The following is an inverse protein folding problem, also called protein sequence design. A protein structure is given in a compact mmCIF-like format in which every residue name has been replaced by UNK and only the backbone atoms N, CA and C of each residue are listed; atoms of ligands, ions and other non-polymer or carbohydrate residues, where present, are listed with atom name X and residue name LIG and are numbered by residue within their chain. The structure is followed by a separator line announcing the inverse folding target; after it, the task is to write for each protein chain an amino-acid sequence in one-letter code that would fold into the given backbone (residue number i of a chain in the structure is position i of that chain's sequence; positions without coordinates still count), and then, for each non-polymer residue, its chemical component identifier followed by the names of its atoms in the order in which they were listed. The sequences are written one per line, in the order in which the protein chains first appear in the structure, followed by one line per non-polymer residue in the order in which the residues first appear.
data_IF_399057741391
#
_entry.id   IF_399057741391
#
_cell.length_a   1.000
_cell.length_b   1.000
_cell.length_c   1.000
_cell.angle_alpha   90.00
_cell.angle_beta   90.00
_cell.angle_gamma   90.00
#
_symmetry.space_group_name_H-M   'P 1'
#
loop_
_entity.id
_entity.type
_entity.pdbx_description
1 polymer ?
#
# COMPACT_ATOMS: atom_id res chain seq x y z
N UNK A 1 6.08 26.11 -9.25
CA UNK A 1 6.47 24.11 -9.36
C UNK A 1 7.47 24.62 -10.29
N UNK A 2 8.86 24.21 -10.18
CA UNK A 2 9.96 23.83 -11.57
C UNK A 2 9.47 22.37 -12.29
N UNK A 3 9.55 22.54 -13.72
CA UNK A 3 8.99 21.30 -14.79
C UNK A 3 10.72 20.67 -14.65
N UNK A 4 10.15 19.42 -14.15
CA UNK A 4 11.54 18.16 -14.18
C UNK A 4 11.58 17.82 -15.91
N UNK A 5 12.97 17.81 -16.18
CA UNK A 5 13.53 17.65 -17.55
C UNK A 5 13.68 15.49 -17.46
N UNK A 6 12.98 15.88 -19.02
CA UNK A 6 12.81 14.21 -19.42
C UNK A 6 13.94 13.06 -18.92
N UNK A 7 15.09 13.64 -18.68
CA UNK A 7 16.43 12.61 -18.73
C UNK A 7 16.38 12.62 -17.18
N UNK A 8 15.70 13.99 -16.14
CA UNK A 8 16.23 13.87 -14.73
C UNK A 8 15.10 13.18 -14.24
N UNK A 9 13.27 12.98 -14.51
CA UNK A 9 12.31 12.31 -14.32
C UNK A 9 13.14 10.71 -14.64
N UNK A 10 13.34 10.24 -15.95
CA UNK A 10 14.29 8.83 -15.37
C UNK A 10 15.58 8.63 -15.19
N UNK A 11 15.77 9.38 -14.42
CA UNK A 11 16.84 9.00 -13.82
C UNK A 11 16.39 8.74 -11.81
N UNK A 12 15.24 9.09 -11.69
CA UNK A 12 14.59 9.16 -10.38
C UNK A 12 14.12 7.37 -10.23
N UNK A 13 14.71 6.85 -9.54
CA UNK A 13 14.73 4.96 -9.14
C UNK A 13 13.37 5.58 -7.92
N UNK A 14 12.43 5.33 -8.72
CA UNK A 14 11.11 4.97 -7.51
C UNK A 14 11.30 3.84 -6.50
N UNK A 15 11.06 4.11 -5.01
CA UNK A 15 11.55 2.54 -4.48
C UNK A 15 10.46 2.57 -3.72
N UNK A 16 9.56 1.64 -4.37
CA UNK A 16 8.45 1.12 -3.74
C UNK A 16 9.02 -1.09 -3.23
N UNK A 17 9.78 -0.75 -2.02
CA UNK A 17 10.08 -1.79 -1.46
C UNK A 17 8.92 -1.91 -0.55
N UNK A 18 8.79 -3.68 -0.45
CA UNK A 18 7.66 -4.30 0.01
C UNK A 18 8.20 -5.10 1.31
N UNK A 19 9.52 -4.42 1.43
CA UNK A 19 10.48 -5.51 2.05
C UNK A 19 9.75 -4.93 4.08
N UNK A 20 10.09 -5.99 4.50
CA UNK A 20 9.30 -5.52 5.72
C UNK A 20 7.72 -5.67 6.09
N UNK A 21 7.37 -5.20 4.83
CA UNK A 21 5.53 -5.41 5.06
C UNK A 21 5.26 -7.17 4.83
N UNK A 22 3.48 -6.84 5.34
CA UNK A 22 3.11 -8.01 5.91
C UNK A 22 2.58 -8.82 4.67
N UNK A 23 3.04 -8.66 3.39
CA UNK A 23 2.65 -8.84 1.75
C UNK A 23 2.06 -10.33 2.09
N UNK A 24 1.61 -10.94 2.79
CA UNK A 24 1.04 -12.58 2.80
C UNK A 24 -0.59 -12.09 3.62
N UNK A 25 -0.61 -11.39 4.00
CA UNK A 25 -2.07 -10.67 5.17
C UNK A 25 -2.76 -10.48 3.89
N UNK A 26 -4.04 -10.65 4.29
CA UNK A 26 -5.13 -9.70 3.81
C UNK A 26 -6.25 -9.72 4.39
N UNK A 27 -6.77 -7.92 4.38
CA UNK A 27 -7.36 -7.21 5.13
C UNK A 27 -9.08 -6.71 4.37
N UNK A 28 -9.79 -7.43 5.12
CA UNK A 28 -11.63 -7.14 5.32
C UNK A 28 -12.45 -6.98 6.25
N UNK A 29 -12.87 -6.88 5.90
CA UNK A 29 -14.46 -7.54 7.00
C UNK A 29 -14.57 -8.79 6.60
N UNK A 30 -14.68 -9.61 7.78
CA UNK A 30 -15.01 -11.32 7.48
C UNK A 30 -14.26 -11.95 7.90
N UNK A 31 -14.80 -13.67 7.77
CA UNK A 31 -13.90 -14.68 8.17
C UNK A 31 -12.57 -15.23 7.83
N UNK A 32 -13.04 -14.46 6.03
CA UNK A 32 -12.11 -15.16 5.34
C UNK A 32 -10.95 -14.21 5.31
N UNK A 33 -11.07 -13.34 6.00
CA UNK A 33 -9.69 -12.14 5.95
C UNK A 33 -8.85 -12.26 7.07
N UNK A 34 -7.24 -12.48 7.06
CA UNK A 34 -6.14 -12.94 7.96
C UNK A 34 -6.04 -11.63 9.13
N UNK A 35 -6.47 -10.08 8.59
CA UNK A 35 -6.68 -9.00 9.57
C UNK A 35 -7.93 -8.03 9.15
N UNK A 36 -8.23 -7.26 10.10
CA UNK A 36 -9.57 -6.09 9.99
C UNK A 36 -9.25 -4.82 9.45
N UNK A 37 -9.84 -4.09 8.77
CA UNK A 37 -10.07 -2.81 8.08
C UNK A 37 -8.92 -1.74 8.86
N UNK A 38 -9.19 -2.06 10.42
CA UNK A 38 -8.39 -0.94 11.09
C UNK A 38 -6.76 -1.15 11.27
N UNK A 39 -6.92 -2.34 10.95
CA UNK A 39 -5.29 -2.96 11.14
C UNK A 39 -4.34 -2.49 9.46
N UNK A 40 -5.27 -2.67 8.20
CA UNK A 40 -4.98 -1.69 7.07
C UNK A 40 -4.72 -0.39 7.80
N UNK A 41 -5.54 0.32 8.07
CA UNK A 41 -5.43 1.83 8.12
C UNK A 41 -4.31 2.00 9.24
N UNK A 42 -3.88 1.06 10.10
CA UNK A 42 -2.65 1.17 10.65
C UNK A 42 -1.39 0.79 9.95
N UNK A 43 -1.21 0.12 9.38
CA UNK A 43 0.33 -0.04 8.15
C UNK A 43 0.65 1.60 7.81
N UNK A 44 1.85 1.32 7.81
CA UNK A 44 2.49 2.69 6.68
C UNK A 44 2.01 2.30 5.18
N UNK A 45 2.31 4.07 4.84
CA UNK A 45 1.98 4.14 3.59
C UNK A 45 2.11 3.34 2.35
N UNK A 46 3.99 3.21 2.67
CA UNK A 46 4.12 2.48 2.01
C UNK A 46 3.63 0.62 1.72
N UNK A 47 3.52 -0.19 2.52
CA UNK A 47 3.27 -1.18 3.39
C UNK A 47 1.23 -1.14 2.93
N UNK A 48 0.57 0.10 2.50
CA UNK A 48 -1.01 -0.09 2.19
C UNK A 48 -0.65 -0.65 1.07
N UNK A 49 0.59 -0.38 -0.14
CA UNK A 49 0.45 -0.38 -1.56
C UNK A 49 1.02 -1.81 -1.71
N UNK A 50 1.05 -2.60 -0.86
CA UNK A 50 2.25 -4.17 -0.92
C UNK A 50 1.11 -5.25 -0.47
N UNK A 51 -0.45 -5.12 0.09
CA UNK A 51 -1.09 -6.19 0.79
C UNK A 51 -2.49 -5.93 -0.03
N UNK A 52 -3.16 -7.23 0.43
CA UNK A 52 -4.25 -7.21 -0.27
C UNK A 52 -5.39 -6.94 1.00
N UNK A 53 -6.62 -5.62 0.47
CA UNK A 53 -7.07 -4.68 1.29
C UNK A 53 -8.52 -5.11 0.35
N UNK A 54 -9.79 -5.35 0.65
CA UNK A 54 -11.12 -5.62 0.80
C UNK A 54 -11.53 -4.19 0.30
N UNK A 55 -12.48 -3.72 -1.12
CA UNK A 55 -12.73 -2.60 -1.11
C UNK A 55 -13.78 -2.36 0.05
N UNK A 56 -14.46 -3.16 0.64
CA UNK A 56 -15.41 -2.71 2.01
C UNK A 56 -14.61 -1.85 3.14
N UNK A 57 -12.86 -2.19 2.72
CA UNK A 57 -12.38 -0.93 4.04
C UNK A 57 -12.71 0.19 3.53
N UNK A 58 -12.92 0.78 2.40
CA UNK A 58 -13.00 1.69 2.05
C UNK A 58 -14.51 2.89 1.99
N UNK A 59 -15.73 1.71 1.89
CA UNK A 59 -16.95 2.82 1.45
C UNK A 59 -17.74 2.79 3.02
N UNK A 60 -17.54 3.68 3.35
CA UNK A 60 -18.55 4.54 4.07
C UNK A 60 -20.02 4.41 4.23
#
# INVERSE_FOLDING_TARGET
MKKLTRSKLKAIKGSLSCAGCPIRNNYGPGSEYSNTCEQYFALSQNCQMCVDVSAYCFEN
#
